data_IF_867930226208
#
_entry.id   IF_867930226208
#
_cell.length_a   1.000
_cell.length_b   1.000
_cell.length_c   1.000
_cell.angle_alpha   90.00
_cell.angle_beta   90.00
_cell.angle_gamma   90.00
#
_symmetry.space_group_name_H-M   'P 1'
#
loop_
_entity.id
_entity.type
_entity.pdbx_description
1 polymer ?
#
# COMPACT_ATOMS: atom_id res chain seq x y z
N UNK A 1 20.02 5.24 4.66
CA UNK A 1 19.99 3.85 4.23
C UNK A 1 18.69 3.03 4.01
N UNK A 2 18.37 2.94 3.03
CA UNK A 2 17.28 2.06 2.56
C UNK A 2 17.48 0.28 2.37
N UNK A 3 17.59 -0.63 3.87
CA UNK A 3 18.03 -1.53 3.79
C UNK A 3 17.15 -2.75 2.50
N UNK A 4 17.71 -3.49 1.93
CA UNK A 4 18.20 -3.86 1.02
C UNK A 4 16.53 -5.12 0.82
N UNK A 5 15.29 -4.97 0.31
CA UNK A 5 14.22 -5.69 0.17
C UNK A 5 14.28 -6.89 -0.38
N UNK A 6 15.66 -7.46 -1.03
CA UNK A 6 16.04 -8.84 -1.00
C UNK A 6 16.28 -9.67 -0.23
N UNK A 7 16.68 -8.73 1.21
CA UNK A 7 16.87 -9.83 2.64
C UNK A 7 15.85 -10.13 3.24
N UNK A 8 13.99 -9.84 2.64
CA UNK A 8 12.74 -9.80 3.20
C UNK A 8 13.08 -11.39 2.95
N UNK A 9 12.38 -12.36 4.14
CA UNK A 9 12.37 -13.41 3.59
C UNK A 9 10.77 -13.74 3.27
N UNK A 10 10.42 -13.66 2.51
CA UNK A 10 8.68 -14.12 1.82
C UNK A 10 7.73 -13.19 2.40
N UNK A 11 7.87 -11.86 2.23
CA UNK A 11 6.82 -10.90 3.03
C UNK A 11 5.35 -11.09 1.99
N UNK A 12 4.49 -11.45 2.84
CA UNK A 12 2.83 -11.82 2.80
C UNK A 12 2.32 -11.16 2.15
N UNK A 13 2.63 -9.40 2.76
CA UNK A 13 1.93 -8.15 2.29
C UNK A 13 2.81 -7.14 2.50
N UNK A 14 2.65 -6.03 1.67
CA UNK A 14 3.20 -4.63 2.04
C UNK A 14 2.93 -3.66 2.46
N UNK A 15 2.83 -3.11 3.48
CA UNK A 15 2.05 -1.53 4.16
C UNK A 15 2.92 -1.00 3.69
N UNK A 16 2.91 0.26 2.61
CA UNK A 16 3.49 1.23 1.89
C UNK A 16 3.13 2.61 2.34
N UNK A 17 3.88 3.22 3.63
CA UNK A 17 2.90 4.50 3.71
C UNK A 17 4.20 6.14 3.29
N UNK A 18 3.11 6.63 3.15
CA UNK A 18 3.38 8.26 2.60
C UNK A 18 2.94 9.32 3.65
N UNK A 19 3.29 10.82 3.91
CA UNK A 19 2.71 11.30 4.56
C UNK A 19 1.60 12.25 3.73
N UNK A 20 0.45 12.56 4.39
CA UNK A 20 -0.85 13.51 3.58
C UNK A 20 -0.39 15.07 3.72
N UNK A 21 0.74 15.29 4.24
CA UNK A 21 1.61 16.74 4.27
C UNK A 21 2.39 16.72 3.58
N UNK A 22 3.54 15.90 2.78
CA UNK A 22 4.21 15.79 2.61
C UNK A 22 4.43 14.90 0.96
N UNK A 23 4.16 15.72 -0.07
CA UNK A 23 3.83 15.19 -1.24
C UNK A 23 5.17 14.76 -1.93
N UNK A 24 6.13 14.84 -1.15
CA UNK A 24 7.47 14.44 -1.55
C UNK A 24 7.43 12.76 -1.29
N UNK A 25 7.05 12.68 -0.49
CA UNK A 25 6.84 11.63 0.16
C UNK A 25 5.99 10.30 -0.84
N UNK A 26 4.76 10.50 -0.47
CA UNK A 26 4.19 10.38 -2.10
C UNK A 26 4.65 10.32 -3.45
N UNK A 27 5.41 11.09 -3.68
CA UNK A 27 6.34 10.73 -5.41
C UNK A 27 7.73 9.43 -4.86
N UNK A 28 8.07 9.86 -3.92
CA UNK A 28 8.67 8.58 -3.46
C UNK A 28 8.54 7.31 -3.43
N UNK A 29 7.22 7.05 -3.06
CA UNK A 29 6.45 6.03 -3.05
C UNK A 29 6.36 5.33 -4.56
N UNK A 30 5.99 6.41 -5.34
CA UNK A 30 5.86 6.03 -7.18
C UNK A 30 7.54 5.36 -8.11
N UNK A 31 8.54 6.52 -7.09
CA UNK A 31 9.99 6.65 -7.99
C UNK A 31 10.75 5.47 -7.49
N UNK A 32 10.37 5.12 -5.69
CA UNK A 32 11.40 4.49 -5.37
C UNK A 32 10.81 3.07 -4.93
N UNK A 33 9.87 2.74 -3.85
CA UNK A 33 9.30 1.88 -2.86
C UNK A 33 8.72 1.08 -4.03
N UNK A 34 7.68 1.52 -4.92
CA UNK A 34 6.76 0.30 -5.43
C UNK A 34 7.65 0.10 -6.51
N UNK A 35 8.82 0.36 -7.43
CA UNK A 35 9.57 -0.45 -8.07
C UNK A 35 10.36 -1.62 -7.17
N UNK A 36 10.91 -1.63 -6.31
CA UNK A 36 11.57 -2.43 -5.97
C UNK A 36 10.64 -3.38 -4.74
N UNK A 37 9.54 -2.99 -4.64
CA UNK A 37 8.58 -3.88 -4.20
C UNK A 37 8.22 -5.13 -5.06
N UNK A 38 7.99 -4.37 -6.09
CA UNK A 38 7.55 -5.12 -7.62
C UNK A 38 8.78 -6.15 -8.50
N UNK A 39 10.58 -5.77 -7.99
CA UNK A 39 11.55 -6.11 -8.80
C UNK A 39 11.66 -7.11 -7.66
N UNK A 40 10.96 -7.39 -6.92
CA UNK A 40 11.22 -8.94 -6.25
C UNK A 40 10.51 -10.39 -7.05
N UNK A 41 9.65 -9.78 -8.02
CA UNK A 41 9.21 -10.61 -8.63
C UNK A 41 8.18 -11.59 -8.19
N UNK A 42 7.85 -11.47 -7.14
CA UNK A 42 6.36 -11.94 -6.31
C UNK A 42 5.27 -11.02 -6.32
N UNK A 43 4.27 -11.73 -6.83
CA UNK A 43 2.72 -11.09 -6.53
C UNK A 43 2.52 -11.17 -5.05
N UNK A 44 2.64 -10.14 -4.69
CA UNK A 44 2.63 -9.62 -3.27
C UNK A 44 1.84 -8.24 -3.07
N UNK A 45 0.64 -8.94 -2.03
CA UNK A 45 -0.56 -7.56 -2.08
C UNK A 45 0.39 -6.49 -1.59
N UNK A 46 -0.18 -5.22 -1.26
CA UNK A 46 0.32 -3.74 -1.07
C UNK A 46 -0.96 -2.96 -0.70
N UNK A 47 -1.05 -2.89 0.21
CA UNK A 47 -1.63 -1.76 1.00
C UNK A 47 -0.96 0.23 0.99
N UNK A 48 -1.88 0.83 0.17
CA UNK A 48 -0.38 2.26 0.28
C UNK A 48 -1.91 2.96 1.69
N UNK A 49 -1.14 3.74 2.15
CA UNK A 49 -1.25 4.38 3.41
C UNK A 49 -1.31 5.72 3.23
N UNK A 50 -1.93 6.48 2.96
CA UNK A 50 -1.36 8.38 3.90
C UNK A 50 -1.82 8.07 5.63
N UNK A 51 -0.57 8.90 6.02
CA UNK A 51 -0.81 9.13 7.30
C UNK A 51 -0.61 10.51 7.74
N UNK A 52 -0.86 11.00 8.51
CA UNK A 52 -0.80 12.41 9.23
C UNK A 52 -2.26 13.00 8.94
N UNK A 53 -3.15 12.23 8.99
CA UNK A 53 -4.64 13.15 8.17
C UNK A 53 -4.50 14.10 9.41
N UNK A 54 -4.64 14.32 10.67
CA UNK A 54 -4.72 15.20 11.66
C UNK A 54 -4.24 16.18 11.30
N UNK A 55 -2.90 16.07 10.48
CA UNK A 55 -1.91 17.29 9.75
C UNK A 55 -3.12 17.91 8.54
N UNK A 56 -3.41 17.42 7.69
CA UNK A 56 -3.79 18.03 6.83
C UNK A 56 -4.91 18.86 6.78
N UNK A 57 -4.48 19.93 6.11
CA UNK A 57 -5.25 20.83 5.33
C UNK A 57 -5.85 21.20 3.82
N UNK A 58 -7.33 21.14 3.83
CA UNK A 58 -8.05 21.25 2.80
C UNK A 58 -7.12 22.49 2.00
N UNK A 59 -7.48 21.95 0.35
CA UNK A 59 -6.52 23.56 -0.42
C UNK A 59 -4.81 23.90 0.07
N UNK A 60 -4.66 23.31 0.75
CA UNK A 60 -2.91 23.49 1.14
C UNK A 60 -2.30 22.83 0.26
N UNK A 61 -0.80 23.64 0.04
CA UNK A 61 0.09 23.27 -1.39
C UNK A 61 0.67 22.18 -0.63
N UNK A 62 1.50 21.10 -1.03
CA UNK A 62 2.37 19.97 -0.52
C UNK A 62 1.45 18.79 -0.22
N UNK A 63 0.24 18.92 0.29
CA UNK A 63 -0.45 18.26 1.00
C UNK A 63 -0.93 17.36 -0.24
N UNK A 64 -1.14 16.52 -0.06
CA UNK A 64 -2.02 14.76 -0.52
C UNK A 64 -3.95 15.03 -0.48
N UNK A 65 -4.15 15.59 -1.36
CA UNK A 65 -5.99 15.24 -1.27
C UNK A 65 -5.95 13.43 -1.18
N UNK A 66 -7.20 13.28 -0.73
CA UNK A 66 -7.74 11.96 -1.13
C UNK A 66 -8.03 11.45 -2.35
N UNK A 67 -8.66 12.16 -3.08
CA UNK A 67 -8.81 12.38 -4.68
C UNK A 67 -7.19 11.61 -5.38
N UNK A 68 -6.47 12.30 -4.97
CA UNK A 68 -4.95 12.36 -5.30
C UNK A 68 -4.44 10.70 -4.77
N UNK A 69 -4.82 10.75 -3.40
CA UNK A 69 -4.41 9.82 -2.90
C UNK A 69 -4.75 8.07 -3.70
N UNK A 70 -6.21 7.85 -3.57
CA UNK A 70 -6.91 6.89 -4.82
C UNK A 70 -6.66 6.94 -6.26
N UNK A 71 -6.34 8.33 -6.74
CA UNK A 71 -5.69 7.88 -8.12
C UNK A 71 -4.30 7.55 -8.58
N UNK A 72 -3.52 7.97 -7.34
CA UNK A 72 -2.51 7.04 -7.12
C UNK A 72 -2.26 5.57 -6.90
N UNK A 73 -3.19 5.32 -5.83
CA UNK A 73 -3.52 3.89 -5.79
C UNK A 73 -4.03 3.15 -6.69
N UNK A 74 -4.63 3.48 -7.60
CA UNK A 74 -5.50 2.71 -8.63
C UNK A 74 -3.92 2.64 -9.85
N UNK A 75 -3.35 3.55 -9.95
CA UNK A 75 -1.98 3.52 -10.79
C UNK A 75 -1.06 2.93 -10.23
N UNK A 76 -0.59 2.55 -9.55
CA UNK A 76 0.19 2.07 -8.28
C UNK A 76 -0.68 0.17 -8.63
N UNK A 77 -1.50 0.68 -8.55
CA UNK A 77 -2.48 -0.93 -8.85
C UNK A 77 -2.19 -1.81 -7.04
N UNK A 78 -2.04 -0.93 -6.14
CA UNK A 78 -2.85 -1.58 -4.89
C UNK A 78 -3.76 -1.95 -4.57
N UNK A 79 -3.96 -2.92 -3.67
CA UNK A 79 -5.40 -3.79 -2.84
C UNK A 79 -6.20 -2.58 -2.10
N UNK A 80 -5.46 -1.86 -1.72
CA UNK A 80 -6.68 -1.19 -0.86
C UNK A 80 -5.76 0.27 -0.89
N UNK A 81 -6.23 1.31 -0.47
CA UNK A 81 -5.96 2.87 -0.48
C UNK A 81 -6.48 3.07 1.31
N UNK A 82 -5.63 3.42 2.08
CA UNK A 82 -6.72 4.13 3.63
C UNK A 82 -5.74 5.23 4.03
N UNK A 83 -6.46 6.30 4.32
CA UNK A 83 -6.16 7.31 5.28
C UNK A 83 -6.26 7.38 6.95
N UNK A 84 -5.05 7.75 7.87
CA UNK A 84 -5.22 7.56 9.02
C UNK A 84 -4.25 8.62 9.73
N UNK A 85 -4.45 8.46 10.91
CA UNK A 85 -3.68 9.51 11.85
C UNK A 85 -3.37 8.75 13.26
N UNK A 86 -2.32 8.12 13.37
CA UNK A 86 -1.69 7.36 14.66
C UNK A 86 -1.91 8.75 15.79
N UNK A 87 -2.09 9.87 15.97
CA UNK A 87 -1.93 10.78 16.94
C UNK A 87 -3.54 10.39 17.48
N UNK A 88 -4.74 10.57 16.40
CA UNK A 88 -5.80 10.69 16.87
C UNK A 88 -6.38 9.34 16.52
N UNK A 89 -5.88 7.76 16.91
CA UNK A 89 -5.90 6.78 17.03
C UNK A 89 -7.07 6.08 16.19
N UNK A 90 -7.41 6.79 14.65
CA UNK A 90 -7.94 6.85 13.67
C UNK A 90 -7.50 5.76 12.36
N UNK A 91 -8.28 5.11 12.34
CA UNK A 91 -7.96 3.69 11.20
C UNK A 91 -6.88 2.74 11.25
N UNK A 92 -6.21 2.90 12.56
CA UNK A 92 -5.17 2.54 12.88
C UNK A 92 -5.49 1.17 12.45
N UNK A 93 -6.17 0.11 13.00
CA UNK A 93 -6.84 -0.96 13.10
C UNK A 93 -7.36 -1.31 11.66
N UNK A 94 -7.83 -0.64 10.75
CA UNK A 94 -8.38 -0.72 9.43
C UNK A 94 -7.41 -0.62 8.56
N UNK A 95 -5.90 -0.22 8.66
CA UNK A 95 -5.00 -0.71 8.05
C UNK A 95 -4.70 -1.86 8.12
N UNK A 96 -4.35 -2.17 9.38
CA UNK A 96 -3.93 -4.13 9.60
C UNK A 96 -5.11 -4.99 9.10
N UNK A 97 -6.35 -4.89 9.33
CA UNK A 97 -7.30 -5.63 8.75
C UNK A 97 -7.40 -5.75 6.96
N UNK A 98 -7.62 -4.90 6.42
CA UNK A 98 -6.75 -4.60 5.30
C UNK A 98 -5.63 -5.30 4.78
N UNK A 99 -4.76 -5.13 5.33
CA UNK A 99 -3.87 -5.96 5.24
C UNK A 99 -3.62 -7.53 5.28
N UNK A 100 -4.35 -8.09 6.29
CA UNK A 100 -4.76 -9.86 6.53
C UNK A 100 -5.86 -9.84 5.54
N UNK A 101 -6.98 -9.30 5.11
CA UNK A 101 -7.80 -9.44 4.29
C UNK A 101 -7.30 -9.49 2.64
N UNK A 102 -5.86 -8.68 2.63
CA UNK A 102 -5.90 -8.86 1.41
C UNK A 102 -4.76 -10.02 0.83
N UNK A 103 -3.90 -10.33 1.77
CA UNK A 103 -3.20 -11.69 1.79
C UNK A 103 -4.36 -12.58 1.84
N UNK A 104 -5.58 -12.55 2.17
CA UNK A 104 -6.29 -14.17 2.70
C UNK A 104 -6.88 -14.20 1.09
N UNK A 105 -7.36 -12.64 0.52
CA UNK A 105 -7.91 -12.67 -1.27
C UNK A 105 -7.00 -13.31 -2.05
N UNK A 106 -5.62 -12.69 -1.35
CA UNK A 106 -5.03 -13.12 -2.63
C UNK A 106 -4.32 -14.56 -2.63
N UNK A 107 -4.56 -15.67 -1.40
CA UNK A 107 -4.24 -16.70 -1.47
C UNK A 107 -5.50 -17.45 -1.84
N UNK A 108 -6.65 -17.31 -1.74
CA UNK A 108 -8.14 -17.43 -2.82
C UNK A 108 -7.87 -17.64 -4.14
N UNK A 109 -7.06 -16.31 -4.80
CA UNK A 109 -7.37 -16.18 -6.13
C UNK A 109 -6.31 -17.03 -6.50
N UNK A 110 -5.07 -17.41 -5.75
CA UNK A 110 -4.15 -18.41 -6.84
C UNK A 110 -4.57 -19.33 -6.66
N UNK A 111 -5.27 -20.13 -5.45
CA UNK A 111 -5.58 -21.09 -4.94
C UNK A 111 -6.53 -21.52 -6.34
N UNK A 112 -8.22 -20.73 -6.74
CA UNK A 112 -8.52 -20.50 -7.71
C UNK A 112 -8.25 -20.35 -9.28
N UNK A 113 -6.96 -19.63 -9.28
CA UNK A 113 -6.05 -20.19 -10.59
C UNK A 113 -6.10 -21.28 -11.44
N UNK A 114 -5.31 -22.28 -10.03
CA UNK A 114 -4.39 -23.18 -10.41
C UNK A 114 -5.50 -24.28 -10.24
N UNK A 115 -6.78 -24.47 -9.57
CA UNK A 115 -7.43 -25.01 -9.48
C UNK A 115 -8.43 -25.26 -11.12
N UNK A 116 -8.52 -24.12 -11.87
CA UNK A 116 -8.93 -24.28 -13.18
C UNK A 116 -8.11 -24.29 -14.05
N UNK A 117 -6.59 -24.05 -13.93
CA UNK A 117 -5.54 -24.80 -14.80
C UNK A 117 -5.38 -25.95 -15.29
N UNK A 118 -5.10 -26.41 -13.79
CA UNK A 118 -4.89 -28.12 -13.63
C UNK A 118 -5.95 -28.65 -13.55
N UNK A 119 -6.99 -28.95 -13.33
CA UNK A 119 -8.52 -29.30 -12.82
C UNK A 119 -9.01 -29.70 -13.85
N UNK A 120 -8.18 -29.52 -15.78
CA UNK A 120 -8.60 -30.08 -16.67
C UNK A 120 -8.08 -31.52 -16.78
#
# INVERSE_FOLDING_TARGET
QHEDLSSLTNPDVFIVCFSLVDKDSLDNVEQFWMPRIRSLGKDIPVILVGTQLDMRKTNEQGHVSDEQGKFFAKQLKTNHYIECSAKMDFKIQDVFEKAVYAKIRHSKRKSNIIRRVFGR
#
